data_IF_076403865326
#
_entry.id   IF_076403865326
#
_cell.length_a   1.000
_cell.length_b   1.000
_cell.length_c   1.000
_cell.angle_alpha   90.00
_cell.angle_beta   90.00
_cell.angle_gamma   90.00
#
_symmetry.space_group_name_H-M   'P 1'
#
loop_
_entity.id
_entity.type
_entity.pdbx_description
1 polymer ?
#
# COMPACT_ATOMS: atom_id res chain seq x y z
N UNK A 1 16.54 23.75 -18.68
CA UNK A 1 15.45 24.72 -18.25
C UNK A 1 14.24 23.57 -18.52
N UNK A 2 13.97 23.35 -19.68
CA UNK A 2 12.24 22.83 -20.04
C UNK A 2 12.13 21.34 -18.69
N UNK A 3 13.38 20.85 -18.79
CA UNK A 3 13.31 19.33 -17.86
C UNK A 3 13.14 20.01 -16.37
N UNK A 4 13.46 21.15 -15.62
CA UNK A 4 12.99 21.47 -14.30
C UNK A 4 11.65 22.24 -14.62
N UNK A 5 11.30 22.50 -15.40
CA UNK A 5 10.12 23.09 -15.15
C UNK A 5 9.11 21.65 -15.21
N UNK A 6 9.44 20.98 -16.26
CA UNK A 6 8.60 19.09 -16.35
C UNK A 6 8.19 19.07 -15.11
N UNK A 7 9.66 18.87 -14.18
CA UNK A 7 9.56 18.12 -13.02
C UNK A 7 8.82 18.93 -11.75
N UNK A 8 8.64 20.05 -11.61
CA UNK A 8 8.20 21.23 -11.18
C UNK A 8 6.44 20.68 -11.39
N UNK A 9 6.27 20.84 -12.62
CA UNK A 9 4.91 20.79 -12.93
C UNK A 9 4.11 19.03 -12.51
N UNK A 10 5.16 18.24 -12.85
CA UNK A 10 4.46 16.54 -11.96
C UNK A 10 4.47 16.55 -10.05
N UNK A 11 5.38 17.53 -10.47
CA UNK A 11 5.51 17.62 -8.65
C UNK A 11 4.28 18.55 -7.63
N UNK A 12 3.88 19.35 -8.57
CA UNK A 12 2.65 20.43 -8.25
C UNK A 12 1.53 19.60 -8.44
N UNK A 13 1.24 18.84 -9.61
CA UNK A 13 0.11 17.65 -9.96
C UNK A 13 0.01 16.45 -8.50
N UNK A 14 1.22 16.51 -8.04
CA UNK A 14 1.37 15.22 -6.86
C UNK A 14 0.64 15.69 -6.02
N UNK A 15 0.72 17.09 -5.66
CA UNK A 15 0.49 17.68 -4.32
C UNK A 15 -1.43 17.92 -4.25
N UNK A 16 -1.98 17.75 -5.42
CA UNK A 16 -3.65 17.41 -5.18
C UNK A 16 -3.89 16.34 -4.63
N UNK A 17 -4.34 16.45 -3.18
CA UNK A 17 -5.04 15.73 -2.22
C UNK A 17 -6.18 15.68 -2.39
N UNK A 18 -6.41 14.03 -2.65
CA UNK A 18 -7.95 14.05 -2.68
C UNK A 18 -9.02 13.91 -1.53
N UNK A 19 -9.68 14.20 -1.84
CA UNK A 19 -10.85 14.51 -0.33
C UNK A 19 -11.20 13.29 0.09
N UNK A 20 -10.78 12.86 1.00
CA UNK A 20 -10.93 11.63 1.61
C UNK A 20 -12.67 11.04 2.18
N UNK A 21 -13.23 11.94 2.37
CA UNK A 21 -14.41 11.72 2.30
C UNK A 21 -15.38 11.37 0.80
N UNK A 22 -15.00 12.18 0.04
CA UNK A 22 -15.70 11.89 -1.22
C UNK A 22 -15.13 10.49 -2.32
N UNK A 23 -14.10 10.22 -1.90
CA UNK A 23 -13.61 8.79 -2.31
C UNK A 23 -14.32 7.91 -1.46
N UNK A 24 -14.18 7.65 -0.15
CA UNK A 24 -15.22 6.63 0.38
C UNK A 24 -16.65 6.71 0.27
N UNK A 25 -17.63 7.77 0.10
CA UNK A 25 -18.81 8.14 -0.44
C UNK A 25 -18.63 7.45 -1.91
N UNK A 26 -17.51 7.42 -2.76
CA UNK A 26 -18.30 6.71 -4.18
C UNK A 26 -17.71 5.36 -4.00
N UNK A 27 -16.76 4.74 -3.32
CA UNK A 27 -16.27 3.40 -2.80
C UNK A 27 -17.50 2.14 -1.84
N UNK A 28 -18.34 3.30 -1.36
CA UNK A 28 -19.24 2.72 -0.46
C UNK A 28 -20.45 2.21 -1.06
N UNK A 29 -20.86 0.97 -0.68
CA UNK A 29 -22.29 0.87 -1.61
C UNK A 29 -23.18 1.01 -0.16
N UNK A 30 -24.66 1.96 -1.36
CA UNK A 30 -25.38 2.70 -0.69
C UNK A 30 -26.25 2.28 0.18
N UNK A 31 -27.07 0.69 -0.42
CA UNK A 31 -27.40 -0.19 0.11
C UNK A 31 -27.12 -1.19 1.52
N UNK A 32 -25.39 -1.43 1.75
CA UNK A 32 -24.68 -1.87 2.40
C UNK A 32 -24.52 -0.78 3.99
N UNK A 33 -24.42 0.34 3.34
CA UNK A 33 -24.13 1.43 4.59
C UNK A 33 -25.20 2.02 5.20
N UNK A 34 -26.84 1.44 4.67
CA UNK A 34 -27.96 1.76 5.19
C UNK A 34 -28.32 0.52 5.95
N UNK A 35 -28.03 -0.78 5.29
CA UNK A 35 -27.95 -1.85 6.42
C UNK A 35 -27.19 -1.75 7.74
N UNK A 36 -26.02 -1.65 7.62
CA UNK A 36 -24.97 -1.39 8.60
C UNK A 36 -25.13 -0.24 9.27
N UNK A 37 -25.50 0.79 8.77
CA UNK A 37 -26.16 1.86 10.03
C UNK A 37 -27.78 1.12 10.80
N UNK A 38 -28.47 0.44 9.96
CA UNK A 38 -29.50 0.25 10.79
C UNK A 38 -29.57 -0.62 11.82
N UNK A 39 -28.48 -1.14 11.67
CA UNK A 39 -27.76 -2.32 12.88
C UNK A 39 -27.13 -1.66 13.62
N UNK A 40 -26.67 -0.69 13.96
CA UNK A 40 -26.03 0.37 14.58
C UNK A 40 -26.98 1.01 15.54
N UNK A 41 -27.98 1.25 14.49
CA UNK A 41 -29.07 1.78 15.73
C UNK A 41 -30.11 1.15 16.15
N UNK A 42 -30.21 -0.06 15.98
CA UNK A 42 -30.81 -1.44 16.90
C UNK A 42 -30.11 -1.72 17.78
N UNK A 43 -28.67 -1.38 17.72
CA UNK A 43 -28.03 -1.52 18.88
C UNK A 43 -27.75 -0.59 20.36
N UNK A 44 -27.98 0.43 19.38
CA UNK A 44 -28.13 1.83 19.81
C UNK A 44 -29.87 1.75 21.08
N UNK A 45 -30.61 1.27 19.88
CA UNK A 45 -32.17 1.26 20.50
C UNK A 45 -32.40 0.18 21.39
N UNK A 46 -31.44 -0.68 22.19
CA UNK A 46 -31.62 -2.62 22.37
C UNK A 46 -32.42 -3.01 22.35
N UNK A 47 -32.15 -3.36 20.57
CA UNK A 47 -33.30 -4.43 19.98
C UNK A 47 -32.33 -5.57 19.77
N UNK A 48 -31.82 -5.88 20.47
CA UNK A 48 -30.91 -6.81 20.97
C UNK A 48 -31.13 -8.12 19.69
N UNK A 49 -32.67 -8.16 19.74
CA UNK A 49 -33.28 -9.61 19.14
C UNK A 49 -32.92 -9.83 18.20
N UNK A 50 -33.31 -8.55 17.16
CA UNK A 50 -33.30 -8.47 15.82
C UNK A 50 -31.85 -8.58 15.04
N UNK A 51 -31.22 -7.88 16.31
CA UNK A 51 -29.88 -8.08 15.66
C UNK A 51 -28.87 -10.04 15.67
N UNK A 52 -29.52 -10.32 17.30
CA UNK A 52 -29.31 -11.83 17.33
C UNK A 52 -30.16 -12.61 15.92
N UNK A 53 -31.18 -12.64 15.37
CA UNK A 53 -31.67 -13.49 14.66
C UNK A 53 -30.75 -13.30 13.21
N UNK A 54 -30.20 -12.49 13.26
CA UNK A 54 -29.46 -11.88 11.83
C UNK A 54 -27.92 -12.23 11.88
N UNK A 55 -27.47 -12.86 12.90
CA UNK A 55 -26.02 -13.57 13.02
C UNK A 55 -25.95 -14.75 12.41
N UNK A 56 -24.69 -15.09 11.62
CA UNK A 56 -24.67 -16.34 11.18
C UNK A 56 -23.98 -17.14 12.21
N UNK A 57 -24.80 -18.57 11.59
CA UNK A 57 -24.69 -19.43 12.65
C UNK A 57 -23.02 -19.59 13.16
N UNK A 58 -22.32 -19.07 12.50
CA UNK A 58 -20.24 -19.28 12.85
C UNK A 58 -20.58 -18.62 13.97
N UNK A 59 -21.19 -18.00 14.00
CA UNK A 59 -20.88 -16.88 15.35
C UNK A 59 -21.53 -17.41 16.84
N UNK A 60 -20.89 -18.51 17.31
CA UNK A 60 -21.45 -19.30 18.22
C UNK A 60 -20.65 -19.12 19.39
N UNK A 61 -20.89 -17.80 19.74
CA UNK A 61 -20.35 -17.31 21.40
C UNK A 61 -21.51 -17.96 22.36
N UNK A 62 -21.24 -18.25 23.64
CA UNK A 62 -21.88 -18.92 24.79
C UNK A 62 -22.78 -17.18 25.56
N UNK A 63 -22.45 -16.33 24.96
CA UNK A 63 -22.60 -15.03 25.55
C UNK A 63 -22.97 -13.64 24.62
N UNK A 64 -23.78 -14.26 23.20
CA UNK A 64 -23.93 -13.05 22.40
C UNK A 64 -24.29 -11.86 22.91
N UNK A 65 -25.74 -11.92 23.53
CA UNK A 65 -26.30 -11.01 24.13
C UNK A 65 -25.72 -9.90 25.36
N UNK A 66 -24.79 -10.72 26.52
CA UNK A 66 -24.47 -9.54 27.18
C UNK A 66 -23.10 -8.94 26.36
N UNK A 67 -22.48 -9.35 25.39
CA UNK A 67 -21.43 -8.66 24.44
C UNK A 67 -22.28 -7.57 23.89
N UNK A 68 -23.36 -7.64 22.70
CA UNK A 68 -24.66 -7.22 22.34
C UNK A 68 -24.65 -5.54 23.72
N UNK A 69 -25.17 -5.77 25.25
CA UNK A 69 -25.35 -5.19 26.03
C UNK A 69 -23.88 -4.30 26.23
N UNK A 70 -23.09 -5.38 26.22
CA UNK A 70 -21.82 -4.50 26.87
C UNK A 70 -21.30 -3.51 25.41
N UNK A 71 -21.43 -3.64 24.28
CA UNK A 71 -21.01 -3.14 23.01
C UNK A 71 -21.99 -1.46 23.00
N UNK A 72 -23.80 -1.28 23.19
CA UNK A 72 -24.62 -0.68 23.26
C UNK A 72 -24.19 0.21 24.68
N UNK A 73 -23.76 0.17 25.56
CA UNK A 73 -22.99 0.87 26.92
C UNK A 73 -21.64 1.78 26.62
N UNK A 74 -21.07 1.32 25.86
CA UNK A 74 -20.08 1.96 25.00
C UNK A 74 -20.33 3.49 24.31
N UNK A 75 -21.65 3.24 23.29
CA UNK A 75 -22.42 4.38 22.74
C UNK A 75 -22.85 5.01 23.46
N UNK A 76 -22.41 6.50 23.87
CA UNK A 76 -23.23 7.28 23.99
C UNK A 76 -24.57 7.73 23.52
N UNK A 77 -25.56 7.89 24.55
CA UNK A 77 -27.00 8.46 24.51
C UNK A 77 -27.44 9.59 23.58
N UNK A 78 -26.38 10.01 23.49
CA UNK A 78 -26.43 11.98 23.08
C UNK A 78 -27.19 11.56 21.01
N UNK A 79 -26.93 11.90 20.13
CA UNK A 79 -27.05 12.00 19.24
C UNK A 79 -25.35 12.71 18.68
N UNK A 80 -24.60 11.37 17.87
CA UNK A 80 -23.67 12.28 17.53
C UNK A 80 -23.39 13.19 16.56
N UNK A 81 -22.56 14.08 16.94
CA UNK A 81 -21.92 15.58 16.06
C UNK A 81 -21.58 14.83 14.57
N UNK A 82 -21.14 13.66 14.48
CA UNK A 82 -21.04 13.61 13.22
C UNK A 82 -20.91 11.75 12.37
N UNK A 83 -21.69 10.84 11.58
CA UNK A 83 -20.73 9.87 11.24
C UNK A 83 -20.26 10.03 10.20
N UNK A 84 -19.00 9.34 10.10
CA UNK A 84 -18.41 9.20 8.29
C UNK A 84 -18.44 7.97 8.26
N UNK A 85 -17.93 7.19 6.78
CA UNK A 85 -17.29 5.68 6.50
C UNK A 85 -16.28 6.04 6.41
N UNK A 86 -15.37 5.57 7.45
CA UNK A 86 -13.70 5.68 7.39
C UNK A 86 -13.08 3.90 7.30
N UNK A 87 -14.14 3.56 6.60
CA UNK A 87 -13.41 2.22 5.89
C UNK A 87 -14.02 1.01 5.13
N UNK A 88 -14.11 0.58 3.86
CA UNK A 88 -14.87 -0.28 3.50
C UNK A 88 -14.32 -1.48 3.03
N UNK A 89 -14.37 -2.73 3.27
CA UNK A 89 -13.54 -4.11 2.19
C UNK A 89 -14.55 -4.86 2.15
N UNK A 90 -14.80 -4.93 0.78
CA UNK A 90 -15.08 -6.43 0.24
C UNK A 90 -15.12 -7.25 -0.44
N UNK A 91 -15.09 -8.41 0.33
CA UNK A 91 -14.54 -9.55 -0.10
C UNK A 91 -15.41 -10.50 -1.17
N UNK A 92 -14.78 -10.90 -2.21
CA UNK A 92 -15.99 -12.04 -2.52
C UNK A 92 -15.15 -13.49 -3.16
N UNK A 93 -16.05 -14.40 -2.36
CA UNK A 93 -15.31 -15.78 -2.40
C UNK A 93 -15.95 -16.24 -3.42
N UNK A 94 -15.44 -17.02 -4.53
CA UNK A 94 -16.05 -18.14 -5.55
C UNK A 94 -15.38 -19.28 -5.73
N UNK A 95 -16.18 -20.31 -4.63
CA UNK A 95 -14.95 -21.41 -4.71
C UNK A 95 -15.97 -22.22 -5.91
N UNK A 96 -15.08 -23.78 -6.07
CA UNK A 96 -15.67 -24.59 -7.29
C UNK A 96 -16.78 -25.16 -6.12
N UNK A 97 -17.95 -25.20 -7.21
CA UNK A 97 -19.41 -26.06 -6.20
C UNK A 97 -19.71 -25.27 -4.90
N UNK A 98 -18.90 -24.12 -4.53
CA UNK A 98 -19.81 -23.39 -3.72
C UNK A 98 -20.50 -22.13 -3.85
N UNK A 99 -21.85 -21.74 -3.30
CA UNK A 99 -22.44 -20.56 -3.91
C UNK A 99 -21.40 -19.08 -3.42
N UNK A 100 -21.51 -18.83 -4.64
CA UNK A 100 -20.59 -17.16 -4.30
C UNK A 100 -20.84 -16.69 -3.20
N UNK A 101 -19.57 -15.98 -2.20
CA UNK A 101 -20.50 -15.85 -0.54
C UNK A 101 -19.83 -14.32 -1.18
N UNK A 102 -20.33 -13.56 -0.53
CA UNK A 102 -19.48 -11.89 -0.53
C UNK A 102 -19.53 -11.16 0.75
N UNK A 103 -18.44 -11.01 1.30
CA UNK A 103 -18.58 -10.41 2.53
C UNK A 103 -18.32 -8.51 2.45
N UNK A 104 -18.95 -7.92 2.89
CA UNK A 104 -18.89 -6.80 3.25
C UNK A 104 -18.72 -6.28 4.56
N UNK A 105 -17.25 -5.44 4.85
CA UNK A 105 -17.38 -4.63 6.06
C UNK A 105 -17.29 -3.34 6.12
N UNK A 106 -18.18 -2.73 6.89
CA UNK A 106 -18.47 -0.86 6.96
C UNK A 106 -17.85 -0.92 8.54
N UNK A 107 -17.13 0.12 8.14
CA UNK A 107 -16.60 0.70 9.20
C UNK A 107 -16.77 2.19 9.43
N UNK A 108 -17.61 2.41 10.29
CA UNK A 108 -17.99 4.35 10.65
C UNK A 108 -17.06 4.64 11.99
N UNK A 109 -16.97 5.91 11.25
CA UNK A 109 -16.36 6.89 12.54
C UNK A 109 -17.64 7.44 13.33
N UNK A 110 -17.81 7.41 14.75
CA UNK A 110 -18.72 8.45 14.94
C UNK A 110 -18.19 9.42 15.82
N UNK A 111 -18.56 10.60 15.85
CA UNK A 111 -18.14 11.93 16.90
C UNK A 111 -19.51 11.90 17.99
N UNK A 112 -18.59 12.05 19.00
CA UNK A 112 -19.47 12.50 20.15
C UNK A 112 -19.03 13.56 21.07
N UNK A 113 -19.61 14.41 21.69
CA UNK A 113 -18.90 15.60 22.71
C UNK A 113 -18.26 15.13 23.52
N UNK A 114 -18.01 13.77 24.04
CA UNK A 114 -17.35 13.10 24.76
C UNK A 114 -16.43 12.27 24.27
N UNK A 115 -16.49 11.33 23.54
CA UNK A 115 -15.62 10.65 22.55
C UNK A 115 -15.88 10.05 21.63
N UNK A 116 -14.76 9.55 21.05
CA UNK A 116 -15.19 8.99 19.20
C UNK A 116 -15.10 7.56 19.36
N UNK A 117 -16.01 7.29 18.62
CA UNK A 117 -15.46 5.50 18.43
C UNK A 117 -15.77 5.05 17.03
N UNK A 118 -15.12 4.29 16.56
CA UNK A 118 -15.15 3.12 15.50
C UNK A 118 -16.13 2.12 15.63
N UNK A 119 -17.15 1.94 14.94
CA UNK A 119 -18.26 1.00 14.70
C UNK A 119 -18.12 0.29 13.63
N UNK A 120 -17.54 -1.25 13.33
CA UNK A 120 -17.58 -2.03 12.51
C UNK A 120 -18.84 -3.18 12.56
N UNK A 121 -18.97 -3.08 11.06
CA UNK A 121 -20.47 -3.89 10.89
C UNK A 121 -19.70 -5.45 9.41
N UNK A 122 -19.83 -6.40 9.63
CA UNK A 122 -20.07 -7.38 8.67
C UNK A 122 -20.59 -7.95 8.24
N UNK A 123 -21.12 -8.20 6.98
CA UNK A 123 -22.33 -8.30 6.48
C UNK A 123 -21.67 -9.90 5.16
N UNK A 124 -22.41 -11.04 5.67
CA UNK A 124 -22.41 -11.92 4.46
C UNK A 124 -23.36 -12.26 3.79
N UNK A 125 -23.27 -12.09 2.04
CA UNK A 125 -24.07 -12.69 1.48
C UNK A 125 -23.99 -13.98 0.78
N UNK A 126 -24.61 -15.04 1.54
CA UNK A 126 -24.51 -16.39 0.52
C UNK A 126 -25.75 -17.26 0.47
N UNK A 127 -25.42 -17.67 -0.45
CA UNK A 127 -26.97 -18.08 -1.29
C UNK A 127 -28.50 -17.29 -1.20
N UNK A 128 -28.33 -15.93 -1.20
CA UNK A 128 -29.43 -14.83 -1.49
C UNK A 128 -29.60 -14.75 -0.20
N UNK A 129 -28.93 -15.21 0.89
CA UNK A 129 -29.29 -14.66 2.45
C UNK A 129 -28.25 -13.85 3.01
N UNK A 130 -28.72 -13.01 3.72
CA UNK A 130 -27.52 -11.95 4.03
C UNK A 130 -27.58 -12.23 5.89
N UNK A 131 -26.29 -12.25 6.27
CA UNK A 131 -25.63 -12.46 8.00
C UNK A 131 -24.96 -11.63 8.38
N UNK A 132 -24.89 -11.44 9.75
CA UNK A 132 -24.21 -10.28 10.22
C UNK A 132 -22.79 -11.59 10.61
N UNK A 133 -21.78 -11.30 10.06
CA UNK A 133 -20.56 -12.18 10.62
C UNK A 133 -19.18 -11.80 11.41
N UNK A 134 -19.62 -10.17 11.98
CA UNK A 134 -19.06 -9.53 12.75
C UNK A 134 -20.05 -8.57 13.10
N UNK A 135 -19.79 -7.71 14.16
CA UNK A 135 -19.95 -6.44 14.82
C UNK A 135 -19.25 -6.00 15.71
N UNK A 136 -18.15 -4.92 15.75
CA UNK A 136 -17.44 -4.70 16.91
C UNK A 136 -17.75 -2.71 17.65
N UNK A 137 -17.62 -2.26 18.15
CA UNK A 137 -17.55 -0.83 18.84
C UNK A 137 -16.65 -0.80 19.39
N UNK A 138 -15.58 0.35 19.22
CA UNK A 138 -14.14 0.60 19.41
C UNK A 138 -13.55 1.47 19.88
N UNK A 139 -13.86 2.51 21.35
CA UNK A 139 -13.41 3.83 21.47
C UNK A 139 -12.06 4.10 20.83
N UNK A 140 -12.33 5.46 20.54
CA UNK A 140 -10.81 6.27 20.26
C UNK A 140 -10.66 7.51 20.91
N UNK A 141 -9.43 8.22 20.95
CA UNK A 141 -9.31 8.65 21.54
C UNK A 141 -9.32 10.07 20.75
N UNK A 142 -9.74 10.02 19.46
CA UNK A 142 -9.56 11.45 18.65
C UNK A 142 -10.34 10.50 17.23
N UNK A 143 -10.51 11.32 16.03
CA UNK A 143 -10.75 11.48 14.88
C UNK A 143 -9.32 10.60 13.82
N UNK A 144 -9.52 9.20 13.16
CA UNK A 144 -9.00 8.96 12.52
C UNK A 144 -7.98 9.61 11.47
N UNK A 145 -8.85 10.88 10.99
CA UNK A 145 -8.25 12.07 10.44
C UNK A 145 -6.64 12.32 10.86
N UNK A 146 -7.09 13.18 12.47
CA UNK A 146 -6.39 13.37 13.27
C UNK A 146 -5.34 12.43 14.11
N UNK A 147 -5.36 11.48 14.26
CA UNK A 147 -4.30 10.08 14.70
C UNK A 147 -3.66 9.69 13.51
N UNK A 148 -4.03 9.36 12.53
CA UNK A 148 -3.34 9.04 11.14
C UNK A 148 -2.61 10.04 10.35
N UNK A 149 -2.68 11.38 11.04
CA UNK A 149 -2.40 12.71 10.21
C UNK A 149 -0.46 12.08 10.03
N UNK A 150 -0.09 12.59 8.47
CA UNK A 150 1.53 12.60 9.06
C UNK A 150 2.25 13.99 9.76
N UNK A 151 3.05 13.31 10.72
CA UNK A 151 3.54 14.37 11.49
C UNK A 151 4.88 13.98 11.68
N UNK A 152 5.88 14.79 11.53
CA UNK A 152 7.51 14.43 12.07
C UNK A 152 7.32 14.45 13.15
N UNK A 153 6.78 14.98 14.46
CA UNK A 153 6.93 15.30 15.58
C UNK A 153 6.83 13.62 16.57
N UNK A 154 7.39 13.53 17.36
CA UNK A 154 7.65 12.57 18.49
C UNK A 154 7.47 11.28 18.10
N UNK A 155 8.38 10.57 16.81
CA UNK A 155 8.72 9.46 15.94
C UNK A 155 10.11 9.24 16.44
N UNK A 156 9.88 7.87 16.58
CA UNK A 156 11.32 7.23 17.24
C UNK A 156 12.79 7.21 16.48
N UNK A 157 13.67 6.79 16.71
CA UNK A 157 14.98 7.40 15.53
C UNK A 157 14.88 6.76 14.96
N UNK A 158 14.44 5.31 14.37
CA UNK A 158 14.34 4.27 13.79
C UNK A 158 13.09 4.85 12.34
N UNK A 159 12.33 5.07 12.85
CA UNK A 159 11.07 5.76 12.17
C UNK A 159 12.06 7.17 11.02
N UNK A 160 13.08 7.75 11.99
CA UNK A 160 14.04 8.79 11.14
C UNK A 160 14.78 7.83 9.95
N UNK A 161 15.13 7.44 10.39
CA UNK A 161 16.19 6.51 9.56
C UNK A 161 15.71 5.59 8.39
N UNK A 162 14.31 5.51 8.63
CA UNK A 162 13.37 5.17 7.38
C UNK A 162 13.28 6.07 6.23
N UNK A 163 12.88 7.49 7.39
CA UNK A 163 12.44 8.62 5.90
C UNK A 163 13.84 9.03 5.36
N UNK A 164 14.78 8.61 6.29
CA UNK A 164 16.03 9.63 5.80
C UNK A 164 16.49 8.43 4.21
N UNK A 165 16.86 7.60 4.85
CA UNK A 165 16.92 6.40 3.63
C UNK A 165 15.83 6.09 2.22
N UNK A 166 14.91 6.65 2.67
CA UNK A 166 13.13 6.70 1.72
C UNK A 166 13.81 8.02 0.91
N UNK A 167 14.41 9.33 1.20
CA UNK A 167 15.19 10.06 0.37
C UNK A 167 16.32 9.58 -0.41
N UNK A 168 16.81 8.63 0.17
CA UNK A 168 18.52 8.92 -0.06
C UNK A 168 18.77 7.60 -0.77
N UNK A 169 18.22 6.31 -0.67
CA UNK A 169 18.09 5.55 -1.98
C UNK A 169 17.31 5.87 -3.54
N UNK A 170 16.53 6.66 -3.46
CA UNK A 170 15.93 7.07 -4.65
C UNK A 170 16.59 8.01 -5.47
N UNK A 171 17.72 8.91 -4.84
CA UNK A 171 18.80 9.49 -5.45
C UNK A 171 19.73 8.95 -5.94
N UNK A 172 20.54 8.08 -4.92
CA UNK A 172 21.37 7.31 -5.36
C UNK A 172 21.20 5.91 -6.66
N UNK A 173 19.83 5.88 -6.47
CA UNK A 173 19.06 4.78 -7.85
C UNK A 173 19.38 6.12 -9.08
N UNK A 174 18.70 7.03 -8.89
CA UNK A 174 18.87 8.18 -9.98
C UNK A 174 20.67 8.19 -10.92
N UNK A 175 21.28 8.88 -9.34
CA UNK A 175 22.31 9.09 -9.82
C UNK A 175 22.94 7.55 -10.36
N UNK A 176 23.01 6.51 -10.15
CA UNK A 176 23.77 5.47 -10.66
C UNK A 176 22.72 5.05 -11.92
N UNK A 177 21.56 5.48 -12.11
CA UNK A 177 21.31 5.29 -13.39
C UNK A 177 21.68 6.39 -14.40
N UNK A 178 21.35 7.32 -14.67
CA UNK A 178 22.12 8.69 -14.78
C UNK A 178 23.74 8.08 -15.70
N UNK A 179 24.35 7.79 -14.38
CA UNK A 179 25.77 6.56 -14.64
C UNK A 179 25.83 5.47 -15.83
N UNK A 180 24.94 4.97 -15.50
CA UNK A 180 24.48 3.52 -16.27
C UNK A 180 24.12 3.93 -17.57
N UNK A 181 23.53 4.67 -18.15
CA UNK A 181 22.85 5.46 -19.38
C UNK A 181 24.18 6.32 -20.44
N UNK A 182 25.14 7.03 -19.03
CA UNK A 182 26.26 7.34 -19.46
C UNK A 182 27.46 6.42 -20.12
N UNK A 183 27.35 5.16 -19.51
CA UNK A 183 28.73 4.42 -19.35
C UNK A 183 28.15 3.77 -21.01
N UNK A 184 29.19 3.49 -21.90
CA UNK A 184 29.14 2.69 -23.50
C UNK A 184 29.14 0.92 -22.78
N UNK A 185 27.72 0.25 -22.90
CA UNK A 185 27.95 -1.07 -22.61
C UNK A 185 27.53 -1.51 -23.37
N UNK A 186 28.36 -2.49 -24.63
CA UNK A 186 27.82 -2.89 -25.47
C UNK A 186 26.46 -4.01 -25.60
N UNK A 187 26.63 -4.72 -24.64
CA UNK A 187 25.09 -5.96 -24.94
C UNK A 187 24.28 -5.89 -23.43
N UNK A 188 23.07 -5.98 -23.80
CA UNK A 188 21.84 -5.68 -22.64
C UNK A 188 21.83 -4.62 -21.61
N UNK A 189 22.44 -3.26 -22.24
CA UNK A 189 22.35 -2.25 -21.46
C UNK A 189 20.68 -2.03 -21.19
N UNK A 190 20.14 -2.33 -21.80
CA UNK A 190 18.52 -2.33 -21.20
C UNK A 190 18.01 -3.29 -19.72
N UNK A 191 18.85 -4.52 -19.85
CA UNK A 191 18.44 -5.17 -18.40
C UNK A 191 19.28 -4.52 -17.20
N UNK A 192 20.32 -4.07 -17.69
CA UNK A 192 21.08 -3.66 -16.39
C UNK A 192 20.31 -2.00 -16.05
N UNK A 193 19.57 -1.46 -16.95
CA UNK A 193 18.68 -0.11 -16.38
C UNK A 193 17.65 -0.71 -15.58
N UNK A 194 17.17 -1.75 -16.23
CA UNK A 194 16.15 -2.39 -15.47
C UNK A 194 16.34 -2.58 -13.93
N UNK A 195 17.13 -3.80 -13.73
CA UNK A 195 18.23 -3.51 -12.58
C UNK A 195 18.58 -2.75 -11.90
N UNK A 196 19.05 -1.85 -12.18
CA UNK A 196 19.35 -0.89 -11.71
C UNK A 196 17.73 0.35 -11.06
N UNK A 197 17.25 0.37 -11.58
CA UNK A 197 15.75 0.69 -11.10
C UNK A 197 15.19 -0.56 -9.81
N UNK A 198 15.08 -1.33 -10.04
CA UNK A 198 14.81 -2.54 -8.91
C UNK A 198 15.52 -2.47 -7.87
N UNK A 199 14.50 -2.28 -6.87
CA UNK A 199 14.74 -2.44 -5.26
C UNK A 199 14.58 -4.07 -5.10
N UNK A 200 15.04 -4.51 -4.54
CA UNK A 200 15.07 -6.20 -3.71
C UNK A 200 14.38 -5.83 -2.55
N UNK A 201 13.68 -6.90 -1.88
CA UNK A 201 13.42 -6.59 -0.36
C UNK A 201 12.59 -5.34 0.43
N UNK A 202 11.72 -5.47 0.21
CA UNK A 202 11.14 -4.57 1.21
C UNK A 202 10.65 -4.32 2.41
N UNK A 203 11.03 -3.57 2.94
CA UNK A 203 11.32 -3.07 4.16
C UNK A 203 10.02 -1.43 4.69
N UNK A 204 8.90 -1.87 5.42
CA UNK A 204 7.99 -1.34 5.64
C UNK A 204 7.67 -0.65 6.85
N UNK A 205 7.76 0.41 7.39
CA UNK A 205 7.52 1.13 8.64
C UNK A 205 6.01 1.78 8.55
N UNK A 206 5.03 1.58 9.33
CA UNK A 206 3.59 1.94 9.81
C UNK A 206 4.14 3.40 10.77
N UNK A 207 3.54 4.98 9.87
CA UNK A 207 4.46 5.92 10.08
C UNK A 207 3.85 6.20 11.46
N UNK A 208 2.49 6.12 12.01
CA UNK A 208 1.70 6.47 13.03
C UNK A 208 2.20 5.13 14.40
N UNK A 209 2.26 4.27 14.06
CA UNK A 209 2.81 3.17 15.43
C UNK A 209 3.97 2.61 15.38
N UNK A 210 4.79 2.90 14.36
CA UNK A 210 5.84 2.74 14.09
C UNK A 210 6.49 0.91 13.97
N UNK A 211 5.24 0.19 13.52
CA UNK A 211 5.42 -1.15 13.64
C UNK A 211 5.97 -1.21 12.42
N UNK A 212 6.79 -2.56 12.04
CA UNK A 212 7.67 -3.06 10.39
C UNK A 212 6.97 -3.92 10.24
N UNK A 213 6.99 -4.30 9.14
CA UNK A 213 7.24 -5.07 8.01
C UNK A 213 8.24 -5.13 7.33
N UNK A 214 8.73 -6.57 6.70
CA UNK A 214 9.45 -7.28 6.06
C UNK A 214 8.72 -8.16 5.15
N UNK A 215 8.85 -7.90 3.52
CA UNK A 215 9.06 -9.04 2.68
C UNK A 215 10.10 -9.23 1.89
N UNK A 216 10.96 -10.33 2.09
CA UNK A 216 12.20 -10.62 1.43
C UNK A 216 11.86 -10.98 -0.08
N UNK A 217 11.26 -11.48 -0.33
CA UNK A 217 10.93 -11.61 -1.83
C UNK A 217 10.02 -10.50 -2.14
N UNK A 218 10.18 -9.27 -2.25
CA UNK A 218 9.10 -7.94 -3.03
C UNK A 218 10.19 -7.58 -4.09
N UNK A 219 9.68 -6.59 -5.24
CA UNK A 219 10.12 -5.81 -5.98
C UNK A 219 9.69 -4.32 -6.02
N UNK A 220 10.17 -3.37 -5.92
CA UNK A 220 10.07 -2.07 -5.73
C UNK A 220 10.74 -1.32 -7.26
N UNK A 221 9.97 -0.43 -7.73
CA UNK A 221 10.69 0.88 -8.60
C UNK A 221 11.11 1.92 -8.01
N UNK A 222 12.57 2.30 -8.21
CA UNK A 222 13.17 3.07 -7.48
C UNK A 222 13.43 2.79 -5.80
N UNK A 223 13.33 1.73 -5.37
CA UNK A 223 13.35 1.13 -4.11
C UNK A 223 12.84 1.99 -2.56
N UNK A 224 11.75 2.65 -2.87
CA UNK A 224 10.79 3.28 -2.09
C UNK A 224 9.18 3.96 -2.16
N UNK A 225 9.21 3.90 -1.61
CA UNK A 225 7.46 4.08 -1.90
C UNK A 225 6.85 4.64 -0.57
N UNK A 226 5.07 5.36 -0.47
CA UNK A 226 4.81 5.84 0.41
C UNK A 226 3.14 5.78 -0.22
N UNK A 227 2.57 4.97 0.87
CA UNK A 227 1.19 5.02 0.55
C UNK A 227 0.26 5.05 2.22
N UNK A 228 -0.52 5.73 2.03
CA UNK A 228 -1.93 5.98 3.33
C UNK A 228 -3.36 5.28 2.26
N UNK A 229 -3.86 4.46 3.01
CA UNK A 229 -5.45 4.38 2.62
C UNK A 229 -6.32 5.07 3.34
N UNK A 230 -7.68 5.34 2.53
CA UNK A 230 -8.24 6.45 3.16
C UNK A 230 -8.17 6.50 4.79
N UNK A 231 -8.24 7.30 5.46
CA UNK A 231 -7.94 7.72 7.21
C UNK A 231 -7.28 6.48 8.07
N UNK A 232 -6.15 6.11 6.97
CA UNK A 232 -5.01 4.87 7.62
C UNK A 232 -4.37 5.97 7.76
N UNK A 233 -2.96 4.78 8.48
CA UNK A 233 -1.82 5.34 8.35
C UNK A 233 -1.13 5.43 7.33
N UNK A 234 0.21 6.68 7.36
CA UNK A 234 1.05 6.31 6.22
C UNK A 234 2.05 5.01 6.45
N UNK A 235 2.10 4.40 5.60
CA UNK A 235 3.42 3.38 5.17
C UNK A 235 4.48 4.07 4.67
N UNK A 236 5.57 3.76 5.29
CA UNK A 236 6.74 4.03 4.19
C UNK A 236 7.86 2.81 3.79
N UNK A 237 8.01 2.36 2.58
CA UNK A 237 8.53 1.21 2.58
C UNK A 237 9.72 1.64 1.56
N UNK A 238 11.08 1.10 2.16
CA UNK A 238 12.20 1.32 1.43
C UNK A 238 12.66 -0.27 0.70
N UNK A 239 13.70 -0.15 -0.43
CA UNK A 239 14.11 -1.67 -0.78
C UNK A 239 15.44 -1.43 -0.72
N UNK A 240 16.06 -2.50 -1.12
CA UNK A 240 17.86 -2.48 -0.94
C UNK A 240 18.24 -2.39 -2.54
N UNK A 241 18.88 -1.12 -2.91
CA UNK A 241 18.60 -1.16 -4.48
C UNK A 241 19.96 -2.04 -4.79
N UNK A 242 20.06 -3.29 -4.75
CA UNK A 242 20.99 -4.37 -5.03
C UNK A 242 21.47 -4.22 -6.54
N UNK A 243 20.76 -4.03 -7.44
CA UNK A 243 21.15 -3.42 -8.90
C UNK A 243 22.01 -2.17 -9.05
N UNK A 244 21.70 -1.09 -8.24
CA UNK A 244 22.84 -0.38 -8.33
C UNK A 244 23.67 -0.26 -7.69
N UNK A 245 23.54 -0.64 -6.65
CA UNK A 245 25.06 -0.89 -6.15
C UNK A 245 25.71 -2.36 -6.91
N UNK A 246 25.62 -2.88 -7.56
CA UNK A 246 26.15 -3.89 -7.79
C UNK A 246 26.91 -3.59 -9.59
N UNK A 247 25.94 -2.47 -10.16
CA UNK A 247 26.50 -1.79 -11.25
C UNK A 247 27.52 -0.71 -10.86
N UNK A 248 27.25 -0.05 -9.43
CA UNK A 248 28.36 1.08 -9.15
C UNK A 248 30.02 0.33 -8.98
N UNK A 249 29.69 -0.41 -8.64
CA UNK A 249 31.49 -1.43 -8.29
C UNK A 249 31.70 -2.75 -9.63
N UNK A 250 30.53 -2.37 -10.78
CA UNK A 250 31.11 -3.48 -11.90
C UNK A 250 31.46 -2.61 -12.81
N UNK A 251 31.11 -0.98 -13.07
CA UNK A 251 30.85 -0.35 -14.08
C UNK A 251 32.48 -0.32 -14.98
N UNK A 252 33.69 -0.17 -14.23
CA UNK A 252 35.05 0.01 -14.70
C UNK A 252 35.34 -1.43 -15.50
N UNK A 253 34.91 -2.22 -15.04
CA UNK A 253 34.84 -3.78 -16.04
C UNK A 253 34.59 -3.89 -17.17
N UNK A 254 32.98 -3.03 -16.94
CA UNK A 254 31.90 -3.07 -18.28
C UNK A 254 32.69 -1.77 -19.78
N UNK A 255 33.13 -1.12 -18.83
CA UNK A 255 34.24 -0.12 -20.07
C UNK A 255 35.57 -0.78 -20.95
N UNK A 256 36.05 -2.05 -19.75
CA UNK A 256 37.33 -2.58 -20.30
C UNK A 256 37.02 -3.42 -21.18
N UNK A 257 35.91 -4.25 -20.84
CA UNK A 257 35.69 -5.16 -22.48
C UNK A 257 35.30 -4.49 -23.40
N UNK A 258 35.06 -3.40 -23.97
CA UNK A 258 34.94 -2.63 -25.34
C UNK A 258 36.40 -2.60 -25.41
N UNK A 259 37.18 -1.55 -24.98
CA UNK A 259 38.56 -1.34 -25.46
C UNK A 259 39.23 -2.81 -26.07
N UNK A 260 39.36 -3.75 -25.47
CA UNK A 260 39.50 -5.41 -25.57
C UNK A 260 39.09 -5.74 -26.96
N UNK A 261 37.73 -6.04 -26.78
CA UNK A 261 37.01 -6.29 -28.10
C UNK A 261 37.16 -5.38 -29.07
N UNK A 262 37.05 -4.17 -28.97
CA UNK A 262 37.40 -3.17 -30.33
C UNK A 262 38.71 -3.18 -31.19
N UNK A 263 39.99 -4.24 -30.12
CA UNK A 263 40.90 -4.31 -30.31
C UNK A 263 41.40 -5.68 -30.86
N UNK A 264 40.05 -6.70 -30.80
CA UNK A 264 40.47 -7.57 -31.43
C UNK A 264 39.84 -7.97 -32.59
N UNK A 265 38.61 -7.50 -32.85
CA UNK A 265 37.86 -7.33 -33.85
C UNK A 265 38.93 -6.36 -34.88
N UNK A 266 39.58 -5.20 -34.60
CA UNK A 266 40.58 -4.58 -35.43
C UNK A 266 41.78 -5.66 -35.77
N UNK A 267 41.95 -6.81 -35.51
CA UNK A 267 42.92 -7.38 -35.84
C UNK A 267 42.69 -9.10 -36.69
N UNK A 268 41.39 -8.98 -36.38
CA UNK A 268 41.13 -9.88 -37.36
C UNK A 268 40.97 -9.97 -39.14
N UNK A 269 40.75 -8.26 -39.72
CA UNK A 269 40.91 -8.22 -41.12
C UNK A 269 42.13 -8.85 -42.03
N UNK A 270 43.14 -9.03 -41.47
CA UNK A 270 44.11 -9.41 -41.82
C UNK A 270 44.44 -10.90 -42.79
N UNK A 271 44.27 -12.14 -41.77
CA UNK A 271 44.32 -13.09 -42.29
C UNK A 271 43.28 -13.42 -43.50
N UNK A 272 42.41 -13.02 -44.29
CA UNK A 272 41.72 -13.30 -45.02
C UNK A 272 42.05 -13.43 -46.69
N UNK A 273 43.13 -12.54 -46.93
CA UNK A 273 43.78 -11.95 -47.92
C UNK A 273 44.73 -12.77 -48.25
N UNK A 274 45.52 -14.11 -47.65
CA UNK A 274 46.30 -14.85 -48.01
C UNK A 274 45.50 -16.41 -48.67
N UNK A 275 44.44 -15.94 -48.83
CA UNK A 275 43.34 -17.87 -49.34
C UNK A 275 42.96 -17.22 -51.30
N UNK A 276 42.96 -15.91 -51.30
CA UNK A 276 42.64 -15.15 -52.75
C UNK A 276 43.85 -15.64 -53.72
N UNK A 277 45.07 -15.98 -53.46
CA UNK A 277 46.03 -16.10 -54.20
C UNK A 277 46.60 -17.68 -54.57
N UNK A 278 45.71 -18.56 -54.38
CA UNK A 278 46.44 -20.24 -54.46
C UNK A 278 45.54 -20.68 -55.80
N UNK A 279 44.60 -20.10 -56.26
CA UNK A 279 43.46 -20.24 -57.47
C UNK A 279 44.54 -19.90 -58.66
N UNK A 280 45.40 -19.40 -59.48
CA UNK A 280 46.36 -19.25 -60.39
C UNK A 280 47.51 -19.96 -60.58
#
# INVERSE_FOLDING_TARGET
MRFLSLILIVMILLLVGCDQASIMKKITPSEAESVAKGYVDLLRQNRFDEIEKDLDASINTFDIHSTLVKMAQMIPTQQPESIKVVGVNKNVFNGPNEPKTTTTNITFEYQFQSRWLLINVATQKRGGVSTIVGFNVNPIPDSLEKLNKFRLVGKSPLQYSVLFLAIFIPLFILYALILCIRTKIEKKKWLWVIFVLAGIATFSVDWTTGQWRIVPLSFQLFGVGASAPPYGSWVISISLPLGAVIFMLKRNGLSKQQNNTDQIVQSEPEKEDWLAGLDK
#
